data_IF_364004569500
#
_entry.id   IF_364004569500
#
_cell.length_a   1.000
_cell.length_b   1.000
_cell.length_c   1.000
_cell.angle_alpha   90.00
_cell.angle_beta   90.00
_cell.angle_gamma   90.00
#
_symmetry.space_group_name_H-M   'P 1'
#
loop_
_entity.id
_entity.type
_entity.pdbx_description
1 polymer ?
#
# COMPACT_ATOMS: atom_id res chain seq x y z
N UNK A 1 -7.03 -1.66 -34.55
CA UNK A 1 -8.31 -1.56 -32.97
C UNK A 1 -8.99 -3.06 -32.59
N UNK A 2 -8.65 -3.73 -31.93
CA UNK A 2 -8.33 -5.31 -31.37
C UNK A 2 -10.47 -5.26 -30.44
N UNK A 3 -10.87 -4.47 -30.83
CA UNK A 3 -12.12 -4.42 -30.29
C UNK A 3 -13.21 -5.08 -30.79
N UNK A 4 -13.88 -5.86 -30.13
CA UNK A 4 -14.99 -7.10 -30.78
C UNK A 4 -16.29 -6.15 -30.60
N UNK A 5 -17.25 -6.00 -31.67
CA UNK A 5 -18.66 -5.43 -31.78
C UNK A 5 -19.17 -7.33 -31.21
N UNK A 6 -20.22 -6.73 -30.09
CA UNK A 6 -21.13 -8.01 -29.75
C UNK A 6 -22.23 -8.37 -30.51
N UNK A 7 -22.29 -9.44 -31.05
CA UNK A 7 -23.96 -9.58 -32.12
C UNK A 7 -24.86 -10.13 -30.82
N UNK A 8 -24.24 -10.75 -30.08
CA UNK A 8 -25.26 -11.40 -28.90
C UNK A 8 -25.50 -10.75 -27.71
N UNK A 9 -25.37 -9.64 -27.41
CA UNK A 9 -25.12 -8.99 -26.06
C UNK A 9 -25.04 -9.53 -25.08
N UNK A 10 -24.18 -10.99 -24.77
CA UNK A 10 -23.83 -11.04 -23.42
C UNK A 10 -22.92 -10.75 -23.40
N UNK A 11 -23.03 -10.29 -21.91
CA UNK A 11 -21.99 -9.03 -21.18
C UNK A 11 -21.75 -9.98 -19.76
N UNK A 12 -20.76 -10.34 -19.68
CA UNK A 12 -20.91 -10.91 -17.99
C UNK A 12 -20.11 -9.77 -16.84
N UNK A 13 -21.18 -9.58 -15.61
CA UNK A 13 -20.20 -9.08 -14.68
C UNK A 13 -18.80 -8.71 -14.25
N UNK A 14 -18.50 -7.87 -14.58
CA UNK A 14 -17.04 -7.69 -14.63
C UNK A 14 -16.31 -6.86 -15.56
N UNK A 15 -16.67 -7.23 -16.87
CA UNK A 15 -16.59 -7.26 -18.19
C UNK A 15 -15.87 -5.54 -18.32
N UNK A 16 -15.58 -5.01 -18.88
CA UNK A 16 -14.91 -3.62 -19.31
C UNK A 16 -15.25 -3.50 -20.77
N UNK A 17 -16.83 -2.03 -21.03
CA UNK A 17 -17.12 -2.61 -22.36
C UNK A 17 -17.17 -0.86 -22.27
N UNK A 18 -17.34 0.01 -23.70
CA UNK A 18 -17.13 1.23 -24.33
C UNK A 18 -18.47 1.02 -24.81
N UNK A 19 -19.61 2.00 -24.59
CA UNK A 19 -21.13 2.39 -25.18
C UNK A 19 -20.87 3.73 -25.70
N UNK A 20 -21.62 4.00 -27.07
CA UNK A 20 -21.90 4.84 -27.88
C UNK A 20 -23.81 4.97 -27.86
N UNK A 21 -24.40 5.99 -27.59
CA UNK A 21 -26.03 6.00 -27.88
C UNK A 21 -26.52 7.75 -27.28
N UNK A 22 -27.37 7.95 -27.94
CA UNK A 22 -27.92 8.76 -26.79
C UNK A 22 -28.69 9.22 -25.79
N UNK A 23 -28.22 10.39 -25.11
CA UNK A 23 -28.50 10.61 -23.80
C UNK A 23 -30.30 11.10 -24.09
N UNK A 24 -31.02 10.60 -23.27
CA UNK A 24 -32.56 11.05 -23.15
C UNK A 24 -32.97 11.01 -21.98
N UNK A 25 -34.35 11.57 -21.75
CA UNK A 25 -34.99 11.03 -20.26
C UNK A 25 -35.37 9.74 -20.31
N UNK A 26 -35.14 9.15 -18.73
CA UNK A 26 -35.78 8.21 -19.08
C UNK A 26 -37.63 7.74 -19.47
N UNK A 27 -37.95 6.56 -19.51
CA UNK A 27 -39.80 6.52 -19.47
C UNK A 27 -39.68 5.79 -17.83
N UNK A 28 -38.73 5.06 -17.60
CA UNK A 28 -39.19 4.28 -16.30
C UNK A 28 -38.60 5.17 -15.00
N UNK A 29 -39.77 4.72 -13.95
CA UNK A 29 -39.33 5.43 -12.98
C UNK A 29 -37.96 4.89 -11.79
N UNK A 30 -37.40 5.96 -11.11
CA UNK A 30 -36.04 5.86 -10.58
C UNK A 30 -35.15 6.00 -11.18
N UNK A 31 -34.83 7.08 -12.44
CA UNK A 31 -33.81 7.69 -12.84
C UNK A 31 -34.35 8.44 -13.72
N UNK A 32 -33.53 9.86 -13.99
CA UNK A 32 -34.16 10.99 -14.71
C UNK A 32 -33.42 10.74 -16.18
N UNK A 33 -32.87 10.06 -16.30
CA UNK A 33 -32.52 9.96 -18.02
C UNK A 33 -31.87 8.30 -18.02
N UNK A 34 -31.29 8.21 -19.10
CA UNK A 34 -30.78 6.80 -19.75
C UNK A 34 -29.77 6.87 -21.28
N UNK A 35 -29.17 6.07 -21.42
CA UNK A 35 -28.22 6.18 -22.63
C UNK A 35 -28.77 5.19 -23.84
N UNK A 36 -29.81 5.53 -24.37
CA UNK A 36 -30.22 4.66 -25.71
C UNK A 36 -29.26 4.29 -26.52
N UNK A 37 -28.65 3.06 -26.24
CA UNK A 37 -26.92 2.37 -26.88
C UNK A 37 -27.41 2.54 -28.52
N UNK A 38 -26.78 2.66 -29.24
CA UNK A 38 -26.44 2.19 -30.67
C UNK A 38 -25.73 1.39 -31.21
N UNK A 39 -24.14 1.31 -30.51
CA UNK A 39 -23.01 0.84 -30.48
C UNK A 39 -22.73 0.25 -28.78
N UNK A 40 -22.08 -1.12 -29.08
CA UNK A 40 -21.67 -1.96 -27.91
C UNK A 40 -20.35 -2.27 -28.31
N UNK A 41 -18.73 -2.05 -27.75
CA UNK A 41 -18.04 -2.56 -27.64
C UNK A 41 -17.72 -3.47 -26.67
N UNK A 42 -17.04 -4.38 -26.87
CA UNK A 42 -16.32 -4.99 -25.45
C UNK A 42 -15.17 -5.26 -25.91
N UNK A 43 -14.30 -4.49 -24.67
CA UNK A 43 -13.02 -3.31 -24.58
C UNK A 43 -11.95 -4.86 -23.81
N UNK A 44 -12.82 -5.56 -22.32
CA UNK A 44 -11.81 -6.09 -21.53
C UNK A 44 -13.35 -7.30 -21.44
N UNK A 45 -13.05 -8.63 -21.63
CA UNK A 45 -13.39 -9.57 -21.20
C UNK A 45 -13.13 -10.41 -19.83
N UNK A 46 -13.92 -11.14 -19.29
CA UNK A 46 -14.16 -11.88 -18.24
C UNK A 46 -14.07 -13.14 -18.90
N UNK A 47 -12.72 -14.13 -18.96
CA UNK A 47 -12.77 -15.59 -19.68
C UNK A 47 -13.13 -16.35 -18.60
N UNK A 48 -13.80 -16.41 -17.71
CA UNK A 48 -14.66 -17.29 -17.26
C UNK A 48 -15.18 -16.52 -16.00
N UNK A 49 -17.01 -16.79 -16.16
CA UNK A 49 -17.59 -15.56 -15.09
C UNK A 49 -17.86 -16.37 -14.10
N UNK A 50 -18.02 -17.65 -13.63
CA UNK A 50 -18.66 -18.63 -12.87
C UNK A 50 -17.35 -18.53 -11.59
N UNK A 51 -15.97 -18.19 -12.15
CA UNK A 51 -14.97 -18.12 -11.31
C UNK A 51 -14.39 -16.44 -10.96
N UNK A 52 -15.53 -15.31 -12.10
CA UNK A 52 -14.99 -13.91 -11.05
C UNK A 52 -15.32 -13.82 -9.36
N UNK A 53 -14.41 -13.23 -8.63
CA UNK A 53 -14.88 -12.74 -7.34
C UNK A 53 -15.60 -12.32 -6.52
N UNK A 54 -16.29 -10.74 -8.17
CA UNK A 54 -17.20 -10.22 -7.40
C UNK A 54 -18.39 -10.41 -8.40
N UNK A 55 -18.86 -11.59 -8.61
CA UNK A 55 -20.16 -12.29 -8.94
C UNK A 55 -21.77 -11.42 -8.22
N UNK A 56 -22.08 -11.01 -8.90
CA UNK A 56 -23.99 -10.77 -8.42
C UNK A 56 -24.43 -11.00 -6.88
N UNK A 57 -23.96 -12.03 -6.32
CA UNK A 57 -24.37 -12.13 -5.20
C UNK A 57 -23.59 -11.22 -4.04
N UNK A 58 -24.25 -11.03 -2.92
CA UNK A 58 -23.83 -10.17 -1.46
C UNK A 58 -22.48 -10.63 -0.74
N UNK A 59 -21.45 -9.84 -0.85
CA UNK A 59 -20.10 -10.42 -0.21
C UNK A 59 -19.99 -10.03 0.86
N UNK A 60 -19.53 -10.24 2.39
CA UNK A 60 -19.59 -9.72 3.36
C UNK A 60 -17.87 -8.63 3.29
N UNK A 61 -17.65 -7.76 4.17
CA UNK A 61 -16.47 -7.06 4.67
C UNK A 61 -15.09 -8.05 4.63
N UNK A 62 -15.56 -9.06 5.66
CA UNK A 62 -14.02 -9.93 5.33
C UNK A 62 -13.82 -10.35 4.21
N UNK A 63 -15.00 -11.23 3.15
CA UNK A 63 -14.47 -11.47 2.11
C UNK A 63 -13.65 -10.20 1.41
N UNK A 64 -14.71 -9.36 1.34
CA UNK A 64 -13.70 -8.27 0.21
C UNK A 64 -12.18 -7.61 0.66
N UNK A 65 -12.39 -7.79 2.15
CA UNK A 65 -11.03 -7.94 2.58
C UNK A 65 -9.70 -8.47 2.14
N UNK A 66 -10.32 -10.07 1.99
CA UNK A 66 -9.48 -10.91 1.20
C UNK A 66 -9.18 -10.89 -0.42
N UNK A 67 -10.03 -9.91 -0.91
CA UNK A 67 -10.04 -9.46 -2.44
C UNK A 67 -9.91 -7.83 -2.58
N UNK A 68 -8.71 -7.79 -1.73
CA UNK A 68 -7.92 -6.14 -1.11
C UNK A 68 -8.31 -5.43 -3.08
N UNK A 69 -7.48 -6.12 -4.22
CA UNK A 69 -7.35 -5.28 -5.13
C UNK A 69 -8.26 -5.41 -6.23
N UNK A 70 -9.44 -6.23 -5.62
CA UNK A 70 -10.77 -5.93 -6.96
C UNK A 70 -11.63 -4.77 -5.99
N UNK A 71 -11.84 -5.01 -4.32
CA UNK A 71 -13.01 -4.74 -3.51
C UNK A 71 -13.12 -3.02 -3.97
N UNK A 72 -12.41 -2.23 -4.53
CA UNK A 72 -13.09 -1.00 -4.74
C UNK A 72 -13.56 -0.63 -5.78
N UNK A 73 -14.31 -1.88 -6.60
CA UNK A 73 -15.06 -2.19 -7.76
C UNK A 73 -17.00 -1.93 -7.13
N UNK A 74 -16.63 -2.67 -5.69
CA UNK A 74 -17.91 -2.83 -5.32
C UNK A 74 -18.76 -1.25 -4.40
N UNK A 75 -19.86 -1.16 -4.90
CA UNK A 75 -20.01 0.10 -4.10
C UNK A 75 -20.13 0.88 -2.75
N UNK A 76 -19.54 -0.05 -1.41
CA UNK A 76 -19.51 -0.05 -0.45
C UNK A 76 -17.94 0.54 -0.52
N UNK A 77 -17.29 -0.27 -0.80
CA UNK A 77 -15.86 0.74 -1.03
C UNK A 77 -15.77 1.51 -1.73
N UNK A 78 -16.15 1.53 -3.21
CA UNK A 78 -15.88 3.11 -3.54
C UNK A 78 -16.51 4.47 -3.26
N UNK A 79 -17.35 3.81 -2.65
CA UNK A 79 -18.42 4.98 -1.54
C UNK A 79 -17.44 5.65 -0.61
N UNK A 80 -16.66 4.39 -0.05
CA UNK A 80 -15.37 4.99 1.62
C UNK A 80 -14.46 5.75 0.77
N UNK A 81 -14.11 4.77 -0.58
CA UNK A 81 -12.59 6.06 -0.99
C UNK A 81 -12.90 6.72 -1.72
N UNK A 82 -14.10 7.23 -2.30
CA UNK A 82 -14.64 8.83 -3.32
C UNK A 82 -14.36 9.22 -1.46
N UNK A 83 -15.35 9.39 -0.29
CA UNK A 83 -15.35 10.32 0.99
C UNK A 83 -13.72 10.21 1.53
N UNK A 84 -13.18 9.08 1.44
CA UNK A 84 -11.35 9.00 2.06
C UNK A 84 -10.60 10.30 0.85
N UNK A 85 -10.77 10.35 -0.16
CA UNK A 85 -10.35 11.27 -0.93
C UNK A 85 -10.75 12.73 -0.84
N UNK A 86 -12.19 13.20 -0.69
CA UNK A 86 -12.64 14.38 -0.21
C UNK A 86 -12.59 14.66 1.25
N UNK A 87 -12.08 13.89 2.31
CA UNK A 87 -11.60 14.20 3.09
C UNK A 87 -10.11 14.55 3.00
N UNK A 88 -9.14 13.96 2.57
CA UNK A 88 -7.77 14.41 2.43
C UNK A 88 -8.06 15.81 1.62
N UNK A 89 -8.34 15.77 0.06
CA UNK A 89 -8.48 17.33 -0.16
C UNK A 89 -9.31 18.24 0.80
N UNK A 90 -9.85 18.30 1.70
CA UNK A 90 -10.54 19.00 2.80
C UNK A 90 -9.56 19.51 3.86
N UNK A 91 -8.57 17.96 4.39
CA UNK A 91 -7.63 19.04 4.64
C UNK A 91 -7.14 19.72 4.50
N UNK A 92 -6.35 19.61 3.34
CA UNK A 92 -5.09 20.25 2.51
C UNK A 92 -5.89 21.94 2.63
N UNK A 93 -7.10 22.27 1.99
CA UNK A 93 -7.93 23.07 1.65
C UNK A 93 -7.98 24.12 3.09
N UNK A 94 -8.51 23.56 3.91
CA UNK A 94 -8.42 23.39 5.70
C UNK A 94 -7.55 24.75 6.40
N UNK A 95 -6.07 23.28 6.16
CA UNK A 95 -5.12 23.83 6.62
C UNK A 95 -4.51 24.97 5.55
N UNK A 96 -4.10 25.41 4.19
CA UNK A 96 -3.77 26.14 3.38
C UNK A 96 -4.80 27.01 3.50
N UNK A 97 -6.23 27.24 3.82
CA UNK A 97 -6.92 28.66 3.74
C UNK A 97 -6.64 28.82 5.37
N UNK A 98 -6.04 28.44 6.45
CA UNK A 98 -6.03 29.28 7.58
C UNK A 98 -4.41 29.28 7.86
N UNK A 99 -3.68 29.30 6.89
CA UNK A 99 -2.41 29.73 6.62
C UNK A 99 -1.21 29.17 7.47
N UNK A 100 -1.64 28.00 7.45
CA UNK A 100 -0.48 26.24 7.62
C UNK A 100 0.26 26.40 6.32
N UNK A 101 1.69 25.98 5.97
CA UNK A 101 2.14 25.59 5.12
C UNK A 101 2.51 23.73 5.37
N UNK A 102 2.26 23.22 4.31
CA UNK A 102 2.28 21.63 3.96
C UNK A 102 3.95 21.40 4.03
N UNK A 103 4.69 20.99 4.96
CA UNK A 103 5.76 19.98 5.67
C UNK A 103 5.61 18.42 5.43
N UNK A 104 6.95 18.09 4.81
CA UNK A 104 6.98 16.52 4.42
C UNK A 104 8.31 16.31 5.80
N UNK A 105 7.63 15.55 6.82
CA UNK A 105 9.09 14.77 7.89
C UNK A 105 9.43 13.84 7.58
N UNK A 106 10.71 13.06 7.78
CA UNK A 106 11.33 11.96 7.14
C UNK A 106 10.82 11.19 8.02
N UNK A 107 10.59 9.88 6.81
CA UNK A 107 9.92 8.57 7.55
C UNK A 107 10.98 7.96 8.11
N UNK A 108 12.03 7.89 7.81
CA UNK A 108 13.14 6.87 8.47
C UNK A 108 13.56 7.91 9.42
N UNK A 109 14.03 7.43 10.36
CA UNK A 109 14.03 8.44 12.21
C UNK A 109 15.26 7.42 12.32
N UNK A 110 15.88 7.88 13.43
CA UNK A 110 16.65 7.44 14.36
C UNK A 110 16.26 7.97 15.63
N UNK A 111 15.28 8.97 15.67
CA UNK A 111 14.84 9.43 17.11
C UNK A 111 13.79 8.56 17.64
N UNK A 112 13.26 8.02 18.51
CA UNK A 112 12.06 8.00 18.96
C UNK A 112 10.83 8.88 19.20
N UNK A 113 9.82 9.37 18.87
CA UNK A 113 9.45 10.80 19.15
C UNK A 113 7.70 10.04 20.33
N UNK A 114 7.62 9.04 20.27
CA UNK A 114 6.49 8.93 21.23
C UNK A 114 7.46 8.48 22.38
N UNK A 115 8.35 7.58 22.39
CA UNK A 115 9.29 7.38 23.19
C UNK A 115 8.28 5.76 24.03
N UNK A 116 7.43 5.15 23.64
CA UNK A 116 6.34 3.98 24.44
C UNK A 116 6.31 3.17 23.01
N UNK A 117 7.00 3.03 22.42
CA UNK A 117 5.93 2.51 20.79
C UNK A 117 7.42 1.20 20.53
N UNK A 118 6.73 0.23 19.94
CA UNK A 118 8.14 -0.90 19.02
C UNK A 118 7.40 -0.20 17.67
N UNK A 119 8.88 -0.39 17.07
CA UNK A 119 9.21 0.10 16.02
C UNK A 119 9.59 -0.38 14.87
N UNK A 120 9.04 -0.42 13.68
CA UNK A 120 10.11 -1.28 12.89
C UNK A 120 10.93 -0.76 12.36
N UNK A 121 12.35 -1.91 12.08
CA UNK A 121 13.71 -1.19 12.14
C UNK A 121 13.66 -1.60 10.79
N UNK A 122 14.60 -0.38 10.33
CA UNK A 122 15.09 -0.20 8.83
C UNK A 122 16.77 -0.54 8.84
N UNK A 123 16.88 -1.43 7.87
CA UNK A 123 18.22 -1.88 7.60
C UNK A 123 18.58 -2.63 6.40
N UNK A 124 19.57 -2.55 5.76
CA UNK A 124 19.98 -3.21 4.45
C UNK A 124 21.02 -4.03 4.56
N UNK A 125 20.96 -4.49 5.95
CA UNK A 125 21.79 -6.11 6.41
C UNK A 125 21.54 -6.96 6.06
N UNK A 126 19.87 -7.63 6.17
CA UNK A 126 19.42 -8.55 6.04
C UNK A 126 20.28 -9.30 4.12
N UNK A 127 20.70 -8.66 4.10
CA UNK A 127 21.37 -9.39 2.63
C UNK A 127 20.26 -9.70 1.59
N UNK A 128 20.69 -9.24 0.55
CA UNK A 128 20.11 -9.66 -1.12
C UNK A 128 19.30 -10.38 -0.87
N UNK A 129 18.38 -11.21 -1.27
CA UNK A 129 17.34 -12.07 -1.61
C UNK A 129 17.88 -12.59 -2.45
N UNK A 130 19.13 -13.30 -2.77
CA UNK A 130 19.28 -14.30 -2.99
C UNK A 130 18.52 -15.93 -3.51
N UNK A 131 18.02 -16.87 -3.61
CA UNK A 131 17.58 -17.86 -3.26
C UNK A 131 18.75 -18.64 -2.71
N UNK A 132 19.33 -18.49 -1.82
CA UNK A 132 20.45 -19.53 -1.10
C UNK A 132 20.01 -20.54 -1.12
N UNK A 133 20.35 -21.42 -2.63
CA UNK A 133 20.60 -23.19 -2.24
C UNK A 133 21.25 -22.91 -0.90
N UNK A 134 20.80 -23.73 -0.10
CA UNK A 134 20.99 -24.19 1.58
C UNK A 134 22.32 -24.69 1.35
N UNK A 135 22.77 -24.25 2.57
CA UNK A 135 24.55 -24.65 2.84
C UNK A 135 25.14 -25.95 2.47
N UNK A 136 23.73 -26.87 2.88
CA UNK A 136 24.03 -28.18 2.45
C UNK A 136 24.10 -28.96 1.02
N UNK A 137 22.86 -28.19 0.57
CA UNK A 137 22.73 -28.06 -1.13
C UNK A 137 24.22 -27.89 -1.46
N UNK A 138 24.62 -27.15 -1.07
CA UNK A 138 26.44 -26.42 -2.07
C UNK A 138 27.62 -27.17 -1.66
N UNK A 139 27.56 -27.58 -0.02
CA UNK A 139 28.30 -28.70 0.17
C UNK A 139 28.25 -29.77 -0.18
N UNK A 140 27.35 -30.64 -0.52
CA UNK A 140 26.62 -31.22 -1.34
C UNK A 140 27.28 -31.32 -2.52
N UNK A 141 26.89 -30.31 -3.37
CA UNK A 141 27.41 -29.50 -4.97
C UNK A 141 28.98 -29.79 -4.83
N UNK A 142 29.70 -29.31 -3.84
CA UNK A 142 31.42 -28.62 -3.97
C UNK A 142 32.29 -30.48 -4.03
N UNK A 143 31.20 -31.11 -3.31
CA UNK A 143 31.75 -32.88 -2.79
C UNK A 143 31.51 -33.57 -3.98
N UNK A 144 30.26 -33.43 -4.86
CA UNK A 144 30.05 -34.42 -6.19
C UNK A 144 30.98 -33.43 -7.46
N UNK A 145 31.33 -32.27 -7.46
CA UNK A 145 31.96 -31.93 -8.61
C UNK A 145 33.52 -31.73 -8.36
N UNK A 146 33.82 -32.09 -6.90
CA UNK A 146 35.03 -32.15 -6.22
C UNK A 146 35.42 -34.06 -6.76
N UNK A 147 34.57 -34.70 -6.62
CA UNK A 147 35.15 -36.04 -7.13
C UNK A 147 35.06 -35.91 -8.91
N UNK A 148 34.23 -35.22 -9.97
CA UNK A 148 34.47 -34.89 -10.81
C UNK A 148 35.80 -34.47 -11.11
N UNK A 149 36.24 -33.45 -10.56
CA UNK A 149 37.35 -33.19 -11.06
C UNK A 149 38.69 -34.38 -11.22
N UNK A 150 38.38 -35.21 -9.65
CA UNK A 150 39.29 -36.10 -9.57
C UNK A 150 39.60 -37.21 -10.89
N UNK A 151 38.25 -37.61 -11.10
CA UNK A 151 37.77 -38.21 -12.31
C UNK A 151 38.93 -37.69 -13.50
N UNK A 152 38.00 -36.36 -14.17
CA UNK A 152 38.63 -36.06 -14.93
C UNK A 152 40.13 -36.13 -15.35
N UNK A 153 40.73 -36.11 -14.26
CA UNK A 153 42.28 -35.37 -13.92
C UNK A 153 42.89 -36.90 -14.27
N UNK A 154 42.42 -38.17 -13.42
CA UNK A 154 42.54 -39.50 -14.06
C UNK A 154 42.58 -39.99 -15.50
N UNK A 155 41.14 -39.71 -15.88
CA UNK A 155 41.21 -40.02 -17.47
C UNK A 155 41.76 -38.92 -18.13
N UNK A 156 42.84 -37.85 -18.32
CA UNK A 156 43.28 -36.93 -18.54
C UNK A 156 42.32 -36.54 -19.74
N UNK A 157 40.84 -36.18 -19.30
CA UNK A 157 40.54 -35.15 -19.89
C UNK A 157 40.48 -34.14 -20.38
N UNK A 158 40.17 -33.33 -21.53
CA UNK A 158 40.74 -32.08 -22.06
C UNK A 158 39.49 -31.18 -21.01
N UNK A 159 38.71 -31.40 -20.41
CA UNK A 159 37.60 -30.58 -19.52
C UNK A 159 37.96 -30.34 -18.33
N UNK A 160 39.02 -30.45 -17.55
CA UNK A 160 39.52 -30.64 -16.21
C UNK A 160 39.77 -28.95 -16.35
N UNK A 161 39.77 -28.05 -16.74
CA UNK A 161 39.76 -26.42 -16.17
C UNK A 161 38.67 -25.98 -16.19
N UNK A 162 38.14 -26.55 -17.03
CA UNK A 162 36.30 -26.01 -16.88
C UNK A 162 35.50 -26.16 -15.39
N UNK A 163 36.01 -27.67 -15.20
CA UNK A 163 35.41 -28.77 -14.13
C UNK A 163 36.12 -27.76 -12.90
N UNK A 164 37.07 -27.44 -13.02
CA UNK A 164 38.03 -26.89 -11.66
C UNK A 164 37.60 -25.22 -11.67
N UNK A 165 36.71 -24.77 -12.61
CA UNK A 165 36.29 -23.70 -12.56
C UNK A 165 34.73 -23.58 -12.24
N UNK A 166 34.28 -24.63 -12.54
CA UNK A 166 32.83 -24.59 -11.79
C UNK A 166 32.66 -25.33 -10.06
N UNK A 167 34.11 -25.78 -9.87
CA UNK A 167 34.24 -25.80 -8.37
C UNK A 167 34.94 -24.89 -7.62
N UNK A 168 35.42 -23.44 -7.92
CA UNK A 168 36.04 -22.25 -7.25
C UNK A 168 34.83 -21.86 -7.58
N UNK A 169 33.45 -21.65 -8.65
CA UNK A 169 32.61 -20.90 -8.70
C UNK A 169 31.75 -21.33 -7.48
N UNK A 170 31.41 -22.55 -6.92
CA UNK A 170 30.80 -23.21 -5.86
C UNK A 170 31.35 -22.90 -4.51
N UNK A 171 32.82 -23.17 -4.41
CA UNK A 171 33.38 -22.83 -3.24
C UNK A 171 32.97 -21.18 -3.16
N UNK A 172 33.35 -20.20 -4.02
CA UNK A 172 32.77 -18.71 -4.06
C UNK A 172 31.14 -18.65 -3.50
N UNK A 173 30.33 -19.04 -3.70
CA UNK A 173 28.85 -19.28 -3.31
C UNK A 173 28.82 -19.59 -2.30
N UNK A 174 29.61 -20.98 -1.63
CA UNK A 174 29.47 -21.17 -0.41
C UNK A 174 30.17 -20.22 0.36
N UNK A 175 31.09 -19.49 0.31
CA UNK A 175 31.60 -18.82 1.05
C UNK A 175 30.84 -17.45 1.23
N UNK A 176 30.27 -16.90 0.18
CA UNK A 176 29.13 -15.70 0.84
C UNK A 176 27.79 -16.11 1.25
N UNK A 177 27.33 -17.23 1.35
CA UNK A 177 26.14 -17.93 1.91
C UNK A 177 26.72 -18.30 3.51
N UNK A 178 28.21 -18.79 3.63
CA UNK A 178 28.70 -19.20 4.93
C UNK A 178 29.01 -17.57 5.66
N UNK A 179 29.23 -16.58 4.78
CA UNK A 179 29.42 -15.38 5.85
C UNK A 179 27.84 -15.12 6.33
N UNK A 180 28.01 -15.47 7.25
CA UNK A 180 27.09 -15.23 8.00
C UNK A 180 25.68 -14.42 8.07
N UNK A 181 24.32 -14.84 8.55
CA UNK A 181 23.63 -13.36 8.20
C UNK A 181 24.40 -12.21 8.83
N UNK A 182 24.40 -11.10 7.72
CA UNK A 182 25.42 -9.77 8.29
C UNK A 182 24.36 -9.31 10.01
N UNK A 183 25.17 -9.58 10.53
CA UNK A 183 24.93 -8.67 12.37
C UNK A 183 23.94 -7.98 11.65
N UNK A 184 22.71 -8.21 12.41
CA UNK A 184 21.54 -6.91 12.32
C UNK A 184 22.09 -6.04 13.79
N UNK A 185 23.17 -6.54 14.28
CA UNK A 185 23.53 -5.11 15.43
C UNK A 185 24.39 -4.79 14.70
N UNK A 186 25.75 -4.99 13.18
CA UNK A 186 26.48 -3.96 12.78
C UNK A 186 25.80 -3.08 12.24
N UNK A 187 25.66 -1.73 13.45
CA UNK A 187 25.01 -0.20 12.65
C UNK A 187 25.92 0.62 11.88
N UNK A 188 27.36 0.20 12.31
CA UNK A 188 28.50 0.93 11.29
C UNK A 188 28.38 0.17 10.06
N UNK A 189 28.17 -0.82 9.53
CA UNK A 189 28.04 -1.33 8.19
C UNK A 189 26.55 -1.29 7.99
N UNK A 190 25.54 -0.52 8.33
CA UNK A 190 24.41 -0.59 7.98
C UNK A 190 24.38 0.82 7.44
N UNK A 191 23.08 1.08 6.06
CA UNK A 191 23.17 2.43 5.58
C UNK A 191 22.62 3.71 5.68
N UNK A 192 22.74 3.26 7.03
CA UNK A 192 22.49 5.19 7.91
C UNK A 192 24.00 4.77 8.96
N UNK A 193 25.02 3.98 9.14
CA UNK A 193 25.75 4.23 9.94
C UNK A 193 25.16 4.53 11.97
N UNK A 194 24.18 4.30 11.90
CA UNK A 194 23.14 4.23 12.77
C UNK A 194 21.75 3.44 12.79
N UNK A 195 21.57 3.33 13.86
CA UNK A 195 19.91 1.65 14.43
C UNK A 195 18.92 3.24 13.73
N UNK A 196 18.06 3.02 12.65
CA UNK A 196 16.75 3.65 11.84
C UNK A 196 15.80 2.88 11.98
N UNK A 197 14.48 3.45 12.17
CA UNK A 197 13.20 2.89 12.00
C UNK A 197 12.40 3.44 11.38
N UNK A 198 11.26 3.17 10.83
CA UNK A 198 9.88 3.91 10.54
C UNK A 198 9.49 4.71 11.61
N UNK A 199 9.01 6.42 11.15
CA UNK A 199 8.87 6.71 12.10
C UNK A 199 7.22 6.85 12.98
N UNK A 200 6.94 6.79 14.11
CA UNK A 200 5.48 6.73 14.72
C UNK A 200 4.83 7.83 14.67
N UNK A 201 5.77 9.19 14.12
CA UNK A 201 5.15 10.64 14.32
C UNK A 201 5.87 11.52 13.45
N UNK A 202 5.58 12.75 12.59
CA UNK A 202 6.11 13.61 12.53
C UNK A 202 6.53 14.77 13.48
N UNK A 203 5.86 14.73 14.33
CA UNK A 203 6.02 16.13 15.69
C UNK A 203 7.25 16.44 15.68
N UNK A 204 8.06 15.77 16.46
CA UNK A 204 9.36 16.57 16.62
C UNK A 204 10.28 17.17 15.30
N UNK A 205 9.73 16.73 14.37
CA UNK A 205 10.38 17.50 12.85
C UNK A 205 9.56 18.96 12.94
N UNK A 206 8.07 18.28 13.11
CA UNK A 206 7.24 19.78 13.15
C UNK A 206 7.08 20.68 13.30
N UNK A 207 7.88 20.36 15.12
CA UNK A 207 8.38 21.75 15.36
C UNK A 207 9.08 22.49 15.15
N UNK A 208 10.22 22.22 14.81
CA UNK A 208 11.69 22.71 14.01
C UNK A 208 10.82 23.76 13.24
N UNK A 209 9.91 23.06 12.20
CA UNK A 209 9.14 23.73 11.17
C UNK A 209 8.51 24.77 11.47
N UNK A 210 7.28 24.71 12.57
CA UNK A 210 6.75 26.10 12.79
C UNK A 210 7.55 26.88 13.97
N UNK A 211 8.79 26.83 14.03
CA UNK A 211 9.51 27.34 14.63
C UNK A 211 10.33 28.68 13.22
N UNK A 212 10.19 28.11 12.49
CA UNK A 212 10.54 29.13 11.17
C UNK A 212 9.20 29.59 10.41
N UNK A 213 8.26 28.59 10.30
CA UNK A 213 7.55 28.99 9.32
C UNK A 213 6.17 29.57 10.34
N UNK A 214 5.95 29.76 11.64
CA UNK A 214 5.05 29.70 12.46
C UNK A 214 4.05 28.49 12.74
N UNK A 215 3.11 28.44 11.26
CA UNK A 215 1.80 27.17 11.25
C UNK A 215 2.32 25.97 10.12
N UNK A 216 2.11 24.86 10.91
CA UNK A 216 2.99 24.11 9.55
C UNK A 216 1.74 22.33 9.72
N UNK A 217 1.89 21.75 9.18
CA UNK A 217 0.89 20.38 9.09
C UNK A 217 1.37 19.61 8.23
N UNK A 218 2.17 18.29 8.79
CA UNK A 218 2.54 16.98 8.31
C UNK A 218 1.10 16.19 7.59
N UNK A 219 1.14 15.27 6.46
CA UNK A 219 0.45 14.42 6.10
C UNK A 219 0.73 13.28 5.61
N UNK A 220 0.83 12.26 6.33
CA UNK A 220 2.25 11.36 6.09
C UNK A 220 1.78 9.71 6.17
N UNK A 221 2.44 8.89 6.01
CA UNK A 221 2.14 7.75 6.62
C UNK A 221 3.18 7.73 8.02
N UNK A 222 2.50 6.73 8.80
CA UNK A 222 3.65 6.85 10.09
C UNK A 222 3.24 5.18 10.99
N UNK A 223 3.80 4.60 11.62
CA UNK A 223 4.15 3.02 11.63
C UNK A 223 3.99 2.63 13.15
N UNK A 224 3.79 1.58 13.28
CA UNK A 224 3.30 0.95 14.70
C UNK A 224 3.73 -0.60 14.87
N UNK A 225 4.65 -1.33 15.32
CA UNK A 225 4.78 -2.09 15.17
C UNK A 225 4.22 -3.11 16.43
N UNK A 226 3.31 -2.42 16.98
CA UNK A 226 2.89 -3.21 18.14
C UNK A 226 1.94 -4.55 17.65
N UNK A 227 2.30 -5.76 18.31
CA UNK A 227 1.76 -7.08 18.15
C UNK A 227 0.35 -6.41 18.77
N UNK A 228 -0.94 -6.16 17.89
CA UNK A 228 -2.11 -5.91 18.11
C UNK A 228 -3.02 -5.99 17.10
N UNK A 229 -3.72 -7.43 17.17
CA UNK A 229 -4.70 -7.66 15.97
C UNK A 229 -6.54 -7.44 16.37
N UNK A 230 -6.38 -6.05 16.14
CA UNK A 230 -7.99 -5.64 16.74
C UNK A 230 -8.41 -4.72 15.67
N UNK A 231 -9.93 -4.57 15.53
CA UNK A 231 -10.74 -4.10 14.51
C UNK A 231 -10.34 -2.43 14.48
N UNK A 232 -9.52 -2.07 15.01
CA UNK A 232 -9.35 -0.74 14.92
C UNK A 232 -7.45 0.12 14.86
N UNK A 233 -6.69 -1.32 14.85
CA UNK A 233 -5.72 -1.14 14.83
C UNK A 233 -4.66 -1.37 13.35
N UNK A 234 -3.88 -0.72 13.04
CA UNK A 234 -3.06 -1.12 11.83
C UNK A 234 -1.88 -0.57 11.87
N UNK A 235 -0.79 -0.82 11.41
CA UNK A 235 0.97 -1.04 11.44
C UNK A 235 0.98 0.02 10.82
N UNK A 236 0.46 0.28 9.98
CA UNK A 236 0.79 1.38 8.95
C UNK A 236 -0.56 2.06 8.36
N UNK A 237 -0.79 3.07 9.09
CA UNK A 237 -1.17 4.62 9.02
C UNK A 237 -1.15 6.06 8.13
N UNK A 238 -2.28 6.45 8.50
CA UNK A 238 -1.68 8.13 7.80
C UNK A 238 -2.37 8.98 8.82
N UNK A 239 -1.76 10.20 9.33
CA UNK A 239 -1.50 11.04 10.19
C UNK A 239 -1.19 12.16 9.38
N UNK A 240 -2.39 13.31 10.19
CA UNK A 240 -2.02 14.36 9.66
C UNK A 240 -1.64 15.25 11.32
N UNK A 241 -0.68 15.92 11.41
CA UNK A 241 -0.49 16.74 12.41
C UNK A 241 0.36 17.90 12.27
N UNK A 242 -1.21 18.81 12.91
CA UNK A 242 -0.76 20.54 12.69
C UNK A 242 0.32 20.97 13.90
N UNK A 243 1.24 21.86 13.68
CA UNK A 243 2.05 22.28 14.90
C UNK A 243 1.61 24.31 14.77
N UNK A 244 1.78 24.52 15.49
CA UNK A 244 1.39 26.06 15.35
C UNK A 244 2.14 26.58 16.50
N UNK A 245 2.97 27.30 15.69
CA UNK A 245 4.40 28.44 17.30
C UNK A 245 3.15 29.44 17.60
N UNK A 246 3.90 29.98 18.84
CA UNK A 246 2.74 30.62 19.58
C UNK A 246 1.52 30.29 20.22
N UNK A 247 1.27 28.78 19.74
CA UNK A 247 -0.39 28.72 20.08
C UNK A 247 -0.15 27.74 21.95
N UNK A 248 -1.44 28.20 22.68
CA UNK A 248 -1.37 27.33 23.67
C UNK A 248 -2.76 26.29 23.72
N UNK A 249 -2.59 25.54 24.52
CA UNK A 249 -3.74 24.32 24.58
C UNK A 249 -5.20 25.03 23.92
N UNK A 250 -5.58 25.96 24.21
CA UNK A 250 -6.84 26.54 23.81
C UNK A 250 -6.95 27.10 22.60
N UNK A 251 -6.00 27.73 21.82
CA UNK A 251 -5.46 27.31 20.63
C UNK A 251 -5.42 26.35 19.62
N UNK A 252 -4.90 25.31 20.21
CA UNK A 252 -4.87 23.82 19.73
C UNK A 252 -6.43 23.00 20.06
N UNK A 253 -6.99 23.16 20.99
CA UNK A 253 -8.70 23.01 20.97
C UNK A 253 -9.24 23.38 20.03
N UNK A 254 -9.41 24.84 19.65
CA UNK A 254 -10.10 25.34 18.78
C UNK A 254 -9.84 25.54 17.22
N UNK A 255 -8.41 24.78 17.02
CA UNK A 255 -7.89 24.73 15.47
C UNK A 255 -8.55 22.85 15.44
N UNK A 256 -7.99 22.41 16.32
CA UNK A 256 -8.94 20.78 16.43
C UNK A 256 -10.12 21.00 15.75
N UNK A 257 -11.05 21.60 16.62
CA UNK A 257 -12.53 21.35 16.71
C UNK A 257 -13.20 22.27 15.36
N UNK A 258 -12.25 23.08 14.90
CA UNK A 258 -12.96 23.47 13.48
C UNK A 258 -12.15 22.62 12.66
N UNK A 259 -11.06 22.51 12.54
CA UNK A 259 -10.74 20.91 11.81
C UNK A 259 -11.78 19.79 11.48
N UNK A 260 -12.23 19.60 12.46
CA UNK A 260 -13.21 18.26 12.47
C UNK A 260 -14.20 19.26 11.81
N UNK A 261 -15.33 19.98 12.33
CA UNK A 261 -16.29 20.66 11.68
C UNK A 261 -16.14 20.81 10.08
N UNK A 262 -15.16 21.38 9.52
CA UNK A 262 -14.63 21.68 8.51
C UNK A 262 -14.74 20.51 7.48
N UNK A 263 -14.00 19.49 7.80
CA UNK A 263 -13.82 18.05 7.27
C UNK A 263 -15.66 17.39 7.36
N UNK A 264 -16.37 17.31 8.17
CA UNK A 264 -17.64 16.92 8.53
C UNK A 264 -18.53 17.91 7.36
N UNK A 265 -18.29 18.99 7.51
CA UNK A 265 -19.34 19.85 6.93
C UNK A 265 -19.00 19.29 5.14
N UNK A 266 -17.69 19.06 4.26
CA UNK A 266 -17.30 18.67 3.36
C UNK A 266 -17.45 18.14 2.30
N UNK A 267 -17.81 16.63 3.70
CA UNK A 267 -18.28 15.56 3.41
C UNK A 267 -19.66 15.58 2.99
N UNK A 268 -20.28 16.33 3.78
CA UNK A 268 -21.90 16.21 3.55
C UNK A 268 -22.26 17.11 2.77
N UNK A 269 -21.55 18.33 2.56
CA UNK A 269 -21.55 19.07 0.95
C UNK A 269 -21.65 18.40 -0.34
N UNK A 270 -20.33 17.66 -0.06
CA UNK A 270 -19.52 16.80 -1.47
C UNK A 270 -19.92 15.55 -1.78
N UNK A 271 -20.14 14.79 -0.98
CA UNK A 271 -20.20 13.61 -0.31
C UNK A 271 -21.95 12.36 -0.14
N UNK A 272 -23.04 13.53 0.14
CA UNK A 272 -24.03 13.26 0.07
C UNK A 272 -24.76 12.43 -0.15
N UNK A 273 -24.77 11.89 -1.57
CA UNK A 273 -25.41 10.28 -1.92
C UNK A 273 -24.38 9.44 -1.62
N UNK A 274 -22.78 9.34 -1.48
CA UNK A 274 -22.33 8.28 -0.85
C UNK A 274 -22.43 8.46 0.52
N UNK A 275 -22.77 8.86 1.07
CA UNK A 275 -23.27 9.20 2.94
C UNK A 275 -24.25 8.46 3.11
N UNK A 276 -25.77 8.98 2.19
CA UNK A 276 -26.88 8.16 2.21
C UNK A 276 -26.91 6.84 2.11
N UNK A 277 -25.88 6.17 0.68
CA UNK A 277 -25.42 4.62 0.53
C UNK A 277 -25.15 3.85 2.00
N UNK A 278 -24.23 5.02 2.71
CA UNK A 278 -23.72 4.03 3.76
C UNK A 278 -24.23 4.26 4.92
N UNK A 279 -24.89 4.95 5.02
CA UNK A 279 -26.08 4.96 6.27
C UNK A 279 -27.08 4.00 5.89
N UNK A 280 -27.93 4.09 4.77
CA UNK A 280 -29.22 2.76 4.51
C UNK A 280 -28.07 1.55 4.33
N UNK A 281 -27.04 1.49 3.76
CA UNK A 281 -26.56 -0.24 3.70
C UNK A 281 -25.45 -0.77 4.50
N UNK A 282 -24.82 -0.11 5.53
CA UNK A 282 -23.99 -0.42 6.41
C UNK A 282 -24.72 -0.54 8.23
N UNK A 283 -24.92 1.10 8.21
CA UNK A 283 -25.11 1.64 9.59
C UNK A 283 -26.45 0.97 10.15
N UNK A 284 -27.62 1.44 9.38
CA UNK A 284 -29.03 1.04 9.32
C UNK A 284 -29.18 -0.18 8.98
N UNK A 285 -28.65 -0.92 9.15
CA UNK A 285 -29.21 -2.37 8.45
C UNK A 285 -28.52 -3.63 9.12
N UNK A 286 -27.46 -3.04 10.69
CA UNK A 286 -27.13 -3.72 11.58
C UNK A 286 -28.50 -3.82 13.01
N UNK A 287 -29.32 -3.02 12.68
CA UNK A 287 -30.40 -3.42 13.61
C UNK A 287 -31.81 -3.94 13.15
#
# INVERSE_FOLDING_TARGET
>A
DNYMLLENNDIATGAAVRVTGTLQESPAKGQAVELAATSLELVGVVVDPATYPLSKKRHTLEYLRTQAHLRPRTNVIGAVARIRSELSYATHTFFRGHGFWHVHTPIITASDCEGAGEQFVVTTLLGEGAEQESAEELEAAISEQGSAVRAAKEAKSDDVQAQVAKLLELKEKLAAASAGPADPNDVENDFFARRTSLTVSGQLNAEAFACALGKVYTFGPTFRAENSNTSRHLAEFWMVEPELAYADLQTDLSCAASYLRHCCQHVLDNCAEDVAFLDKNVFQRND
#
